data_IF_966137180742
#
_entry.id   IF_966137180742
#
_cell.length_a   1.000
_cell.length_b   1.000
_cell.length_c   1.000
_cell.angle_alpha   90.00
_cell.angle_beta   90.00
_cell.angle_gamma   90.00
#
_symmetry.space_group_name_H-M   'P 1'
#
loop_
_entity.id
_entity.type
_entity.pdbx_description
1 polymer ?
#
# COMPACT_ATOMS: atom_id res chain seq x y z
N UNK A 1 11.87 29.65 -33.68
CA UNK A 1 12.27 28.20 -34.01
C UNK A 1 11.10 27.90 -34.95
N UNK A 2 9.97 27.44 -34.93
CA UNK A 2 8.72 27.05 -35.56
C UNK A 2 8.04 28.15 -36.60
N UNK A 3 8.09 29.39 -35.60
CA UNK A 3 7.43 30.51 -36.34
C UNK A 3 8.60 31.28 -37.81
N UNK A 4 9.89 30.27 -37.56
CA UNK A 4 10.38 31.82 -38.19
C UNK A 4 9.86 31.65 -40.35
N UNK A 5 9.77 32.84 -40.64
CA UNK A 5 9.52 32.70 -41.80
C UNK A 5 10.58 31.81 -42.83
N UNK A 6 11.68 31.88 -42.79
CA UNK A 6 12.60 31.23 -43.61
C UNK A 6 13.49 29.59 -42.99
N UNK A 7 12.30 29.14 -42.23
CA UNK A 7 12.47 28.08 -41.49
C UNK A 7 12.47 26.89 -42.60
N UNK A 8 11.40 26.81 -43.53
CA UNK A 8 11.36 25.86 -44.59
C UNK A 8 12.08 26.08 -45.39
N UNK A 9 12.82 26.61 -45.60
CA UNK A 9 14.07 27.40 -46.80
C UNK A 9 15.62 26.65 -46.24
N UNK A 10 15.62 27.03 -45.06
CA UNK A 10 16.93 26.23 -44.49
C UNK A 10 16.74 24.71 -43.97
N UNK A 11 15.31 24.16 -44.05
CA UNK A 11 15.19 22.93 -44.34
C UNK A 11 15.27 22.27 -45.38
N UNK A 12 15.11 22.85 -46.98
CA UNK A 12 15.07 22.56 -47.76
C UNK A 12 16.52 22.70 -48.64
N UNK A 13 17.51 23.73 -48.20
CA UNK A 13 18.85 23.55 -48.15
C UNK A 13 19.75 22.33 -48.31
N UNK A 14 19.33 21.57 -46.51
CA UNK A 14 20.03 20.48 -46.00
C UNK A 14 19.74 19.38 -46.92
N UNK A 15 20.69 18.62 -46.96
CA UNK A 15 20.45 17.50 -48.18
C UNK A 15 19.93 16.53 -47.38
N UNK A 16 19.89 16.38 -46.03
CA UNK A 16 18.93 15.47 -44.84
C UNK A 16 17.34 15.52 -44.93
N UNK A 17 17.29 16.61 -44.79
CA UNK A 17 15.84 17.38 -44.56
C UNK A 17 15.12 17.46 -45.70
N UNK A 18 15.68 17.58 -46.58
CA UNK A 18 15.12 17.87 -47.76
C UNK A 18 14.13 16.98 -48.37
N UNK A 19 14.83 15.71 -48.32
CA UNK A 19 13.58 14.23 -48.74
C UNK A 19 12.20 14.16 -47.99
N UNK A 20 12.39 15.01 -46.72
CA UNK A 20 11.11 15.14 -46.00
C UNK A 20 10.15 15.74 -46.24
N UNK A 21 11.00 16.93 -47.01
CA UNK A 21 9.78 18.08 -47.33
C UNK A 21 8.98 18.08 -48.35
N UNK A 22 9.03 16.43 -49.52
CA UNK A 22 8.39 16.24 -49.91
C UNK A 22 7.48 15.29 -49.63
N UNK A 23 6.89 14.85 -48.64
CA UNK A 23 6.05 14.00 -48.03
C UNK A 23 4.77 15.01 -47.31
N UNK A 24 3.71 15.10 -48.09
CA UNK A 24 2.59 16.00 -47.96
C UNK A 24 2.22 15.93 -46.36
N UNK A 25 2.07 14.36 -45.88
CA UNK A 25 1.55 14.41 -44.21
C UNK A 25 2.64 15.23 -43.35
N UNK A 26 3.91 15.09 -43.85
CA UNK A 26 5.20 15.42 -43.01
C UNK A 26 5.45 17.23 -42.90
N UNK A 27 4.71 17.96 -43.82
CA UNK A 27 4.40 19.71 -44.35
C UNK A 27 3.69 19.69 -43.19
N UNK A 28 2.11 18.88 -43.55
CA UNK A 28 0.83 19.25 -42.74
C UNK A 28 1.33 19.37 -41.25
N UNK A 29 2.14 18.56 -40.65
CA UNK A 29 2.69 18.36 -39.50
C UNK A 29 3.45 19.80 -39.02
N UNK A 30 4.05 19.77 -39.96
CA UNK A 30 5.26 21.09 -39.84
C UNK A 30 4.22 22.87 -39.35
N UNK A 31 3.29 22.58 -40.23
CA UNK A 31 2.28 23.56 -40.52
C UNK A 31 1.84 23.53 -39.14
N UNK A 32 1.13 22.57 -38.48
CA UNK A 32 0.52 22.70 -37.59
C UNK A 32 1.37 22.97 -36.29
N UNK A 33 2.34 22.64 -36.14
CA UNK A 33 3.46 23.10 -34.98
C UNK A 33 3.99 24.81 -35.46
N UNK A 34 3.92 25.32 -36.34
CA UNK A 34 3.90 26.50 -36.84
C UNK A 34 2.58 27.14 -36.26
N UNK A 35 1.05 26.76 -36.25
CA UNK A 35 -0.12 27.46 -35.73
C UNK A 35 0.05 27.04 -33.80
N UNK A 36 0.45 26.30 -33.78
CA UNK A 36 0.24 25.66 -32.16
C UNK A 36 1.69 24.60 -31.83
N UNK A 37 2.86 25.67 -30.89
CA UNK A 37 3.91 25.46 -30.61
C UNK A 37 3.89 24.28 -29.23
N UNK A 38 2.25 24.13 -28.66
CA UNK A 38 2.27 23.43 -27.55
C UNK A 38 2.18 21.88 -27.79
N UNK A 39 2.31 21.51 -29.19
CA UNK A 39 1.66 20.14 -29.34
C UNK A 39 3.15 18.96 -30.38
N UNK A 40 4.57 19.85 -29.95
CA UNK A 40 5.79 19.39 -30.05
C UNK A 40 6.05 18.28 -29.16
N UNK A 41 5.56 17.89 -27.80
CA UNK A 41 5.60 16.24 -27.61
C UNK A 41 4.92 15.53 -28.19
N UNK A 42 4.24 15.55 -29.09
CA UNK A 42 3.44 14.08 -29.63
C UNK A 42 4.02 13.89 -30.67
N UNK A 43 4.57 15.21 -31.65
CA UNK A 43 5.85 15.00 -32.55
C UNK A 43 6.90 14.35 -31.86
N UNK A 44 7.66 14.41 -31.23
CA UNK A 44 9.18 14.37 -30.81
C UNK A 44 8.96 12.44 -30.86
N UNK A 45 8.08 11.93 -30.82
CA UNK A 45 8.26 10.06 -30.75
C UNK A 45 8.01 10.03 -32.59
N UNK A 46 8.37 10.90 -33.07
CA UNK A 46 8.66 10.60 -35.01
C UNK A 46 10.43 10.82 -34.86
N UNK A 47 10.89 9.62 -35.46
CA UNK A 47 12.44 10.17 -35.27
C UNK A 47 12.76 10.97 -36.02
N UNK A 48 11.88 11.09 -37.68
CA UNK A 48 12.05 12.81 -38.65
C UNK A 48 11.85 13.46 -38.50
N UNK A 49 11.58 13.93 -37.52
CA UNK A 49 11.28 14.78 -36.76
C UNK A 49 12.21 15.59 -35.71
N UNK A 50 13.26 14.53 -35.14
CA UNK A 50 13.85 15.32 -34.72
C UNK A 50 15.38 15.68 -35.04
N UNK A 51 15.51 14.95 -36.14
CA UNK A 51 16.38 15.39 -37.26
C UNK A 51 16.00 16.74 -38.14
N UNK A 52 14.66 17.37 -38.36
CA UNK A 52 14.57 18.77 -38.62
C UNK A 52 14.60 19.59 -37.49
N UNK A 53 14.28 18.91 -36.11
CA UNK A 53 14.77 19.74 -34.95
C UNK A 53 16.12 20.18 -34.92
N UNK A 54 16.94 19.03 -35.26
CA UNK A 54 18.84 19.10 -34.90
C UNK A 54 18.95 19.95 -36.14
N UNK A 55 18.92 20.08 -37.37
CA UNK A 55 19.32 21.30 -38.21
C UNK A 55 18.87 22.31 -38.01
N UNK A 56 17.04 21.93 -37.70
CA UNK A 56 16.78 23.21 -36.68
C UNK A 56 17.40 24.90 -35.72
N UNK A 57 18.07 23.59 -34.99
CA UNK A 57 19.17 24.21 -33.61
C UNK A 57 20.49 23.77 -33.86
N UNK A 58 20.85 23.84 -35.31
CA UNK A 58 22.07 23.76 -35.33
C UNK A 58 23.21 23.14 -35.05
N UNK A 59 22.33 22.04 -34.58
CA UNK A 59 23.44 20.64 -33.90
C UNK A 59 23.11 19.21 -35.06
N UNK A 60 24.24 19.04 -35.56
CA UNK A 60 23.86 18.07 -36.87
C UNK A 60 24.28 16.49 -36.07
N UNK A 61 23.07 15.65 -35.05
CA UNK A 61 23.11 14.81 -34.61
C UNK A 61 22.81 13.18 -35.81
N UNK A 62 24.55 12.40 -35.98
CA UNK A 62 24.20 11.27 -36.55
C UNK A 62 23.42 10.22 -35.56
N UNK A 63 22.65 9.44 -36.09
CA UNK A 63 22.69 8.57 -34.99
C UNK A 63 22.30 6.73 -35.64
N UNK A 64 23.46 5.95 -35.01
CA UNK A 64 22.94 4.83 -35.35
C UNK A 64 24.25 3.92 -36.46
N UNK A 65 25.02 3.08 -35.38
CA UNK A 65 26.00 1.58 -35.09
C UNK A 65 27.07 1.77 -34.37
N UNK A 66 26.81 0.64 -33.10
CA UNK A 66 28.06 0.44 -32.01
C UNK A 66 29.16 -0.52 -32.80
N UNK A 67 30.06 -0.54 -32.08
CA UNK A 67 30.68 0.10 -30.81
C UNK A 67 31.99 0.60 -30.81
N UNK A 68 32.79 1.56 -29.68
CA UNK A 68 34.04 2.17 -29.49
C UNK A 68 34.18 3.45 -29.04
N UNK A 69 34.61 3.72 -28.17
CA UNK A 69 35.43 4.34 -27.65
C UNK A 69 34.99 5.99 -27.80
N UNK A 70 34.62 7.08 -26.94
CA UNK A 70 35.38 8.28 -26.86
C UNK A 70 34.38 9.57 -27.38
N UNK A 71 33.76 10.18 -27.09
CA UNK A 71 34.41 11.93 -26.63
C UNK A 71 33.28 12.91 -25.77
N UNK A 72 33.58 13.66 -25.41
CA UNK A 72 32.71 14.09 -24.79
C UNK A 72 31.80 15.36 -25.29
N UNK A 73 30.57 15.61 -24.96
CA UNK A 73 29.46 17.11 -25.20
C UNK A 73 30.70 17.97 -24.93
N UNK A 74 30.16 19.25 -25.84
CA UNK A 74 30.21 20.44 -25.49
C UNK A 74 29.14 21.04 -26.23
N UNK A 75 27.90 21.31 -25.23
CA UNK A 75 26.67 22.71 -25.29
C UNK A 75 27.28 23.46 -24.30
N UNK A 76 26.89 24.64 -24.66
CA UNK A 76 27.53 26.03 -24.17
C UNK A 76 26.29 26.28 -23.49
N UNK A 77 26.64 26.75 -22.47
CA UNK A 77 26.28 27.86 -21.70
C UNK A 77 24.97 28.83 -22.31
N UNK A 78 24.18 28.94 -21.08
CA UNK A 78 23.34 30.38 -20.78
C UNK A 78 23.32 30.54 -19.39
N UNK A 79 23.72 31.79 -19.26
CA UNK A 79 23.54 32.58 -18.05
C UNK A 79 22.73 32.44 -16.94
N UNK A 80 22.89 32.49 -15.66
CA UNK A 80 22.33 32.84 -14.41
C UNK A 80 23.24 33.28 -13.52
N UNK A 81 23.28 34.56 -12.61
CA UNK A 81 23.95 35.15 -12.05
C UNK A 81 24.86 34.80 -10.79
N UNK A 82 26.14 34.60 -10.45
CA UNK A 82 26.75 34.73 -9.21
C UNK A 82 26.88 35.36 -8.28
N UNK A 83 26.86 35.43 -7.33
CA UNK A 83 27.05 35.86 -5.84
C UNK A 83 28.45 35.05 -5.64
N UNK A 84 29.61 36.19 -5.43
CA UNK A 84 30.82 35.27 -4.94
C UNK A 84 31.14 34.99 -3.44
N UNK A 85 31.32 33.78 -3.08
CA UNK A 85 32.08 33.20 -1.75
C UNK A 85 33.29 33.08 -2.72
N UNK A 86 34.39 33.69 -1.24
CA UNK A 86 35.89 33.57 -1.20
C UNK A 86 36.05 32.19 -1.09
N UNK A 87 37.43 31.79 -1.60
CA UNK A 87 38.22 30.52 -1.51
C UNK A 87 38.07 29.34 -1.40
N UNK A 88 38.18 28.59 -2.82
CA UNK A 88 38.80 27.53 -3.18
C UNK A 88 40.04 27.63 -3.79
N UNK A 89 40.86 26.53 -3.16
CA UNK A 89 42.26 26.56 -3.55
C UNK A 89 42.16 25.95 -5.17
N UNK A 90 43.35 26.39 -5.65
CA UNK A 90 43.58 26.51 -6.86
C UNK A 90 43.79 24.66 -6.87
N UNK A 91 43.31 24.11 -8.62
CA UNK A 91 43.69 22.68 -8.38
C UNK A 91 44.80 22.78 -9.11
N UNK A 92 45.81 21.76 -8.63
CA UNK A 92 47.26 21.88 -9.42
C UNK A 92 47.51 21.42 -11.09
N UNK A 93 48.08 22.46 -11.73
CA UNK A 93 48.41 22.06 -13.27
C UNK A 93 49.10 20.40 -13.46
N UNK A 94 47.87 19.77 -14.39
CA UNK A 94 48.36 18.79 -14.88
C UNK A 94 49.45 18.64 -15.80
N UNK A 95 50.40 18.39 -15.96
CA UNK A 95 51.73 18.49 -16.95
C UNK A 95 51.25 16.98 -17.79
N UNK A 96 51.27 16.82 -18.76
CA UNK A 96 51.01 15.68 -19.91
C UNK A 96 52.00 14.21 -19.37
N UNK A 97 51.59 13.16 -18.82
CA UNK A 97 52.38 11.83 -18.87
C UNK A 97 53.05 11.50 -19.66
N UNK A 98 54.44 11.66 -20.06
CA UNK A 98 55.06 10.47 -21.48
C UNK A 98 54.18 9.26 -20.95
N UNK A 99 54.03 9.01 -22.36
CA UNK A 99 53.67 7.92 -22.92
C UNK A 99 54.50 6.54 -22.03
N UNK A 100 54.50 5.66 -21.27
CA UNK A 100 55.83 4.77 -20.86
C UNK A 100 56.09 3.98 -21.87
N UNK A 101 57.33 3.74 -21.65
CA UNK A 101 57.96 2.64 -22.26
C UNK A 101 57.34 1.21 -22.70
N UNK A 102 57.02 0.25 -23.16
CA UNK A 102 56.83 -0.92 -22.46
C UNK A 102 57.61 -1.71 -21.52
N UNK A 103 56.98 -1.84 -20.36
CA UNK A 103 57.49 -2.20 -19.16
C UNK A 103 57.22 -3.64 -19.23
N UNK A 104 58.35 -4.89 -18.87
CA UNK A 104 58.07 -5.79 -19.14
C UNK A 104 56.96 -6.76 -18.12
N UNK A 105 56.13 -7.61 -18.65
CA UNK A 105 55.18 -7.76 -17.97
C UNK A 105 55.98 -8.28 -16.37
N UNK A 106 55.14 -7.85 -15.30
CA UNK A 106 55.43 -7.79 -14.00
C UNK A 106 54.97 -9.73 -13.55
N UNK A 107 56.00 -10.51 -13.68
CA UNK A 107 55.84 -11.76 -13.45
C UNK A 107 55.01 -12.09 -12.07
N UNK A 108 53.58 -12.78 -12.38
CA UNK A 108 52.78 -12.71 -11.16
C UNK A 108 53.76 -13.10 -9.41
N UNK A 109 53.83 -12.31 -8.85
CA UNK A 109 54.18 -12.48 -7.60
C UNK A 109 53.70 -13.66 -6.92
N UNK A 110 54.25 -14.76 -6.40
CA UNK A 110 53.58 -16.19 -5.86
C UNK A 110 53.13 -15.89 -4.99
N UNK A 111 53.11 -14.71 -4.12
CA UNK A 111 52.03 -14.58 -3.04
C UNK A 111 50.55 -14.32 -3.14
N UNK A 112 50.87 -13.50 -4.61
CA UNK A 112 49.48 -13.53 -5.06
C UNK A 112 48.76 -14.45 -5.85
N UNK A 113 49.40 -15.68 -6.57
CA UNK A 113 49.05 -16.63 -6.71
C UNK A 113 48.24 -17.51 -5.72
N UNK A 114 49.13 -17.35 -4.67
CA UNK A 114 48.92 -18.28 -3.28
C UNK A 114 47.86 -17.95 -2.42
N UNK A 115 47.41 -16.62 -2.52
CA UNK A 115 46.20 -16.12 -2.01
C UNK A 115 44.81 -16.54 -2.93
N UNK A 116 45.09 -16.63 -4.10
CA UNK A 116 44.44 -16.88 -5.05
C UNK A 116 43.75 -18.31 -5.24
N UNK A 117 45.34 -19.17 -4.75
CA UNK A 117 44.68 -20.86 -4.39
C UNK A 117 43.99 -20.87 -3.31
N UNK A 118 44.36 -20.63 -2.77
CA UNK A 118 43.85 -20.13 -1.13
C UNK A 118 42.27 -19.81 -1.33
N UNK A 119 42.07 -19.16 -1.68
CA UNK A 119 40.53 -18.35 -1.92
C UNK A 119 39.83 -19.50 -2.26
N UNK A 120 40.41 -20.12 -3.76
CA UNK A 120 39.95 -21.00 -4.46
C UNK A 120 39.42 -22.52 -3.30
N UNK A 121 40.16 -22.65 -2.51
CA UNK A 121 40.47 -23.71 -1.86
C UNK A 121 39.31 -23.68 -0.62
N UNK A 122 38.83 -22.37 -0.69
CA UNK A 122 38.29 -21.86 0.75
C UNK A 122 36.98 -21.91 -0.19
N UNK A 123 36.72 -21.37 -1.45
CA UNK A 123 35.06 -21.73 -1.96
C UNK A 123 34.80 -23.09 -2.17
N UNK A 124 36.03 -23.85 -2.60
CA UNK A 124 35.50 -25.53 -2.60
C UNK A 124 34.77 -26.16 -1.19
N UNK A 125 35.36 -25.71 0.04
CA UNK A 125 35.17 -25.75 1.29
C UNK A 125 33.81 -24.98 1.34
N UNK A 126 33.61 -23.96 1.10
CA UNK A 126 31.67 -22.99 0.71
C UNK A 126 30.90 -24.13 0.19
N UNK A 127 31.51 -24.65 -1.14
CA UNK A 127 30.87 -25.29 -1.84
C UNK A 127 30.11 -27.03 -1.18
N UNK A 128 31.12 -27.70 -0.63
CA UNK A 128 30.95 -29.11 0.47
C UNK A 128 30.00 -28.39 1.82
N UNK A 129 30.42 -27.09 2.18
CA UNK A 129 29.72 -26.50 3.69
C UNK A 129 28.31 -25.88 2.83
N UNK A 130 27.91 -26.07 1.63
CA UNK A 130 25.84 -25.67 0.91
C UNK A 130 25.92 -26.90 0.72
N UNK A 131 26.33 -27.90 0.24
CA UNK A 131 25.86 -29.83 0.24
C UNK A 131 25.35 -29.83 1.45
N UNK A 132 26.49 -30.21 2.23
CA UNK A 132 26.13 -30.74 3.77
C UNK A 132 24.68 -29.51 4.28
N UNK A 133 24.58 -28.49 4.26
CA UNK A 133 23.76 -27.75 4.53
C UNK A 133 22.30 -27.72 4.16
N UNK A 134 22.45 -28.54 2.34
CA UNK A 134 21.12 -28.77 1.89
C UNK A 134 20.90 -30.12 1.93
N UNK A 135 21.89 -31.42 2.39
CA UNK A 135 21.66 -32.41 3.29
C UNK A 135 20.98 -32.20 4.69
N UNK A 136 21.32 -31.37 5.41
CA UNK A 136 20.79 -30.89 6.75
C UNK A 136 21.98 -31.23 7.94
N UNK A 137 22.76 -31.44 7.22
CA UNK A 137 24.07 -32.12 7.93
C UNK A 137 24.62 -30.33 8.78
N UNK A 138 24.16 -29.83 9.56
CA UNK A 138 24.44 -28.97 9.63
C UNK A 138 26.09 -28.85 10.42
N UNK A 139 26.25 -29.75 11.69
CA UNK A 139 27.62 -29.80 11.96
C UNK A 139 28.82 -29.80 11.08
N UNK A 140 28.99 -30.77 10.32
CA UNK A 140 29.80 -30.78 9.09
C UNK A 140 29.38 -29.54 8.28
N UNK A 141 28.53 -29.03 8.47
CA UNK A 141 28.30 -27.72 7.01
C UNK A 141 29.24 -26.85 8.20
N UNK A 142 29.03 -26.73 9.09
CA UNK A 142 29.75 -25.43 10.44
C UNK A 142 31.22 -25.92 10.41
N UNK A 143 31.64 -26.97 10.09
CA UNK A 143 33.25 -27.15 10.71
C UNK A 143 33.76 -27.10 8.67
N UNK A 144 33.05 -26.84 7.80
CA UNK A 144 34.03 -26.57 6.18
C UNK A 144 33.64 -25.22 6.76
N UNK A 145 32.75 -24.28 7.20
CA UNK A 145 32.61 -22.72 6.86
C UNK A 145 33.39 -22.62 7.73
N UNK A 146 34.17 -22.89 9.23
CA UNK A 146 34.90 -22.42 9.92
C UNK A 146 36.23 -22.79 9.16
N UNK A 147 36.28 -23.79 8.53
CA UNK A 147 37.69 -24.09 8.07
C UNK A 147 38.09 -23.23 7.21
N UNK A 148 37.05 -23.04 5.84
CA UNK A 148 36.86 -21.72 4.63
C UNK A 148 37.36 -20.54 5.20
N UNK A 149 37.02 -20.18 6.65
CA UNK A 149 36.86 -18.59 7.11
C UNK A 149 38.95 -18.75 7.73
N UNK A 150 39.44 -19.74 7.99
CA UNK A 150 40.66 -19.86 8.50
C UNK A 150 41.66 -19.98 7.58
N UNK A 151 41.07 -20.04 5.95
CA UNK A 151 42.04 -19.85 5.07
C UNK A 151 41.83 -18.94 3.85
N UNK A 152 40.75 -18.46 3.99
CA UNK A 152 40.33 -17.02 3.39
C UNK A 152 39.48 -16.24 4.29
N UNK A 153 39.68 -15.57 4.40
CA UNK A 153 38.70 -14.05 5.30
C UNK A 153 37.50 -13.55 4.20
N UNK A 154 36.25 -14.21 4.25
CA UNK A 154 35.33 -13.71 3.30
C UNK A 154 34.38 -13.57 4.58
N UNK A 155 33.39 -12.52 4.25
CA UNK A 155 32.29 -12.08 4.87
C UNK A 155 31.03 -13.57 4.63
N UNK A 156 31.18 -14.00 3.14
CA UNK A 156 29.97 -14.63 2.95
C UNK A 156 30.47 -15.93 3.88
N UNK A 157 31.43 -16.21 3.93
CA UNK A 157 31.70 -17.72 4.74
C UNK A 157 30.63 -17.44 6.56
N UNK A 158 31.08 -16.69 7.10
CA UNK A 158 30.13 -16.00 8.56
C UNK A 158 29.48 -15.85 8.26
N UNK A 159 28.57 -15.29 6.90
CA UNK A 159 27.17 -15.61 6.79
C UNK A 159 26.37 -16.63 6.85
N UNK A 160 27.26 -17.46 5.94
CA UNK A 160 26.62 -18.82 5.48
C UNK A 160 26.91 -19.94 7.44
N UNK A 161 27.60 -19.99 7.90
CA UNK A 161 27.84 -20.48 8.90
C UNK A 161 26.59 -19.67 9.98
N UNK A 162 26.09 -18.66 10.66
CA UNK A 162 25.33 -18.11 10.84
C UNK A 162 24.01 -18.81 10.63
N UNK A 163 23.51 -18.87 8.97
CA UNK A 163 22.54 -19.66 8.71
C UNK A 163 22.44 -21.02 8.96
N UNK A 164 23.96 -21.61 8.77
CA UNK A 164 23.90 -23.26 9.56
C UNK A 164 23.58 -23.18 11.24
N UNK A 165 24.07 -22.35 11.72
CA UNK A 165 23.77 -22.27 13.46
C UNK A 165 22.69 -21.83 13.84
N UNK A 166 21.71 -21.38 12.94
CA UNK A 166 20.02 -20.87 13.14
C UNK A 166 19.47 -21.80 12.66
N UNK A 167 19.66 -22.81 11.72
CA UNK A 167 19.04 -23.95 11.16
C UNK A 167 19.20 -25.48 12.46
N UNK A 168 20.15 -25.47 13.46
CA UNK A 168 20.62 -26.03 14.21
C UNK A 168 19.76 -25.63 15.44
N UNK A 169 19.23 -24.24 15.14
CA UNK A 169 18.40 -23.97 16.58
C UNK A 169 19.71 -23.71 17.76
N UNK A 170 20.40 -23.04 17.70
CA UNK A 170 21.76 -22.28 17.70
C UNK A 170 21.41 -20.69 17.69
N UNK A 171 20.90 -20.44 18.07
CA UNK A 171 20.37 -18.64 17.68
C UNK A 171 21.53 -17.57 18.73
N UNK A 172 22.28 -17.67 19.59
CA UNK A 172 23.01 -17.33 20.20
C UNK A 172 24.22 -17.15 19.23
N UNK A 173 24.34 -18.49 18.86
CA UNK A 173 25.78 -18.44 18.20
C UNK A 173 25.41 -17.70 16.76
N UNK A 174 24.36 -18.45 16.46
CA UNK A 174 24.32 -17.24 14.87
C UNK A 174 24.74 -15.97 14.70
N UNK A 175 23.79 -14.97 16.18
CA UNK A 175 24.02 -13.88 16.30
C UNK A 175 25.04 -13.47 16.32
N UNK A 176 26.23 -14.24 16.90
CA UNK A 176 27.85 -13.89 17.49
C UNK A 176 28.50 -13.91 15.86
N UNK A 177 28.37 -15.14 15.01
CA UNK A 177 28.45 -15.30 13.67
C UNK A 177 28.33 -13.88 12.39
N UNK A 178 27.25 -13.66 12.76
CA UNK A 178 26.56 -12.44 11.75
C UNK A 178 27.36 -11.15 12.51
N UNK A 179 27.32 -11.06 13.50
CA UNK A 179 28.18 -9.61 14.19
C UNK A 179 29.57 -9.86 13.85
N UNK A 180 30.40 -10.89 14.02
CA UNK A 180 31.28 -11.18 13.46
C UNK A 180 31.57 -10.33 11.84
N UNK A 181 30.53 -11.55 11.35
CA UNK A 181 30.56 -10.96 9.94
C UNK A 181 30.53 -9.52 9.55
N UNK A 182 29.77 -9.12 10.69
CA UNK A 182 29.37 -7.17 10.26
C UNK A 182 30.51 -6.15 10.39
N UNK A 183 31.40 -7.16 11.66
CA UNK A 183 32.64 -6.18 11.70
C UNK A 183 33.48 -6.10 11.02
N UNK A 184 33.98 -7.98 10.30
CA UNK A 184 34.86 -7.52 9.41
C UNK A 184 34.07 -7.07 8.28
N UNK A 185 32.98 -7.32 7.87
CA UNK A 185 32.10 -6.75 6.38
C UNK A 185 32.61 -5.21 6.57
N UNK A 186 32.80 -4.11 7.79
CA UNK A 186 32.80 -2.93 7.65
C UNK A 186 34.61 -2.78 7.53
N UNK A 187 35.31 -3.54 8.14
CA UNK A 187 36.93 -2.96 7.80
C UNK A 187 37.07 -3.49 6.57
N UNK A 188 36.51 -4.41 5.69
CA UNK A 188 36.72 -4.67 3.85
C UNK A 188 36.13 -4.04 3.34
N UNK A 189 34.90 -3.50 3.81
CA UNK A 189 34.38 -2.45 2.83
C UNK A 189 33.44 -3.23 1.75
N UNK A 190 33.27 -4.80 2.49
CA UNK A 190 32.44 -5.58 1.70
C UNK A 190 31.24 -5.10 1.38
N UNK A 191 30.35 -5.99 0.16
CA UNK A 191 29.45 -5.64 -0.39
C UNK A 191 28.01 -5.37 0.40
N UNK A 192 27.47 -4.51 0.72
CA UNK A 192 26.27 -3.96 1.21
C UNK A 192 25.21 -4.85 1.72
N UNK A 193 25.20 -5.51 0.33
CA UNK A 193 23.97 -6.68 0.22
C UNK A 193 24.32 -8.02 1.43
N UNK A 194 25.28 -7.84 1.82
CA UNK A 194 25.57 -9.48 2.47
C UNK A 194 25.76 -8.86 3.61
N UNK A 195 26.26 -7.64 4.02
CA UNK A 195 25.76 -7.09 5.42
C UNK A 195 24.42 -6.65 5.63
N UNK A 196 23.53 -6.46 4.68
CA UNK A 196 21.98 -6.25 4.75
C UNK A 196 21.56 -7.56 5.53
N UNK A 197 22.18 -8.81 4.64
CA UNK A 197 21.63 -10.22 5.12
C UNK A 197 21.71 -10.59 6.49
N UNK A 198 23.09 -10.07 6.67
CA UNK A 198 23.32 -10.67 8.54
C UNK A 198 22.77 -10.18 9.11
N UNK A 199 22.40 -8.81 8.98
CA UNK A 199 21.33 -8.11 9.66
C UNK A 199 20.23 -9.35 9.91
N UNK A 200 19.47 -8.85 8.56
CA UNK A 200 18.37 -9.75 8.46
C UNK A 200 18.22 -11.17 9.33
N UNK A 201 19.97 -11.75 9.16
CA UNK A 201 19.35 -12.77 10.30
C UNK A 201 19.98 -13.08 11.40
N UNK A 202 20.21 -11.95 12.08
CA UNK A 202 20.60 -11.11 13.38
C UNK A 202 18.66 -11.39 13.68
N UNK A 203 17.83 -10.31 13.28
CA UNK A 203 16.64 -10.36 13.19
C UNK A 203 15.80 -11.59 13.46
N UNK A 204 16.11 -12.34 12.59
CA UNK A 204 15.17 -14.14 12.67
C UNK A 204 15.81 -14.49 13.54
N UNK A 205 16.78 -14.30 14.14
CA UNK A 205 17.41 -15.05 15.33
C UNK A 205 17.16 -14.23 16.66
N UNK A 206 16.64 -13.63 16.78
CA UNK A 206 16.28 -12.69 18.11
C UNK A 206 14.49 -13.06 17.92
N UNK A 207 13.76 -12.98 17.03
CA UNK A 207 12.69 -13.63 16.39
C UNK A 207 12.58 -14.72 17.42
N UNK A 208 12.99 -15.55 17.01
CA UNK A 208 12.76 -16.99 17.35
C UNK A 208 13.52 -17.31 19.11
N UNK A 209 14.51 -16.47 19.55
CA UNK A 209 14.45 -16.10 20.75
C UNK A 209 13.30 -15.28 21.20
N UNK A 210 12.79 -14.63 20.78
CA UNK A 210 11.66 -14.20 21.74
C UNK A 210 11.51 -12.55 21.78
N UNK A 211 12.63 -11.91 21.80
CA UNK A 211 13.25 -10.77 21.68
C UNK A 211 12.95 -9.96 20.77
N UNK A 212 11.50 -9.81 20.34
CA UNK A 212 10.89 -8.85 19.13
C UNK A 212 11.45 -6.90 19.04
N UNK A 213 11.90 -6.74 20.48
CA UNK A 213 12.78 -5.57 20.58
C UNK A 213 14.26 -4.96 19.15
N UNK A 214 14.71 -5.78 19.86
CA UNK A 214 15.99 -6.13 19.22
C UNK A 214 15.97 -7.28 17.60
N UNK A 215 15.01 -7.47 17.81
CA UNK A 215 14.45 -8.23 16.06
C UNK A 215 14.41 -7.14 14.98
N UNK A 216 13.15 -6.40 15.53
CA UNK A 216 12.79 -4.76 14.82
C UNK A 216 13.94 -3.98 14.22
N UNK A 217 14.93 -3.94 15.81
CA UNK A 217 16.10 -2.84 15.59
C UNK A 217 16.88 -3.44 14.41
N UNK A 218 17.42 -4.89 14.10
CA UNK A 218 17.71 -5.67 13.53
C UNK A 218 17.58 -5.51 11.89
N UNK A 219 15.87 -5.47 11.71
CA UNK A 219 15.53 -5.87 10.58
C UNK A 219 15.19 -4.36 10.08
N UNK A 220 15.43 -3.13 10.95
CA UNK A 220 15.55 -1.56 10.84
C UNK A 220 16.70 -1.44 10.01
N UNK A 221 17.79 -1.90 10.68
CA UNK A 221 19.48 -1.78 11.02
C UNK A 221 19.63 -2.30 8.84
N UNK A 222 18.88 -3.60 8.54
CA UNK A 222 18.97 -4.31 7.50
C UNK A 222 18.57 -3.29 6.20
N UNK A 223 17.26 -2.65 6.45
CA UNK A 223 16.49 -2.05 5.61
C UNK A 223 17.19 -0.85 5.01
N UNK A 224 18.14 -0.32 6.20
CA UNK A 224 18.97 1.01 5.64
C UNK A 224 20.16 0.67 5.06
N UNK A 225 20.93 -0.71 5.47
CA UNK A 225 21.93 -0.71 4.53
C UNK A 225 21.16 -1.42 2.92
N UNK A 226 20.33 -2.22 3.13
CA UNK A 226 19.15 -2.95 1.48
C UNK A 226 17.83 -3.09 1.85
N UNK A 227 17.16 -2.22 1.11
CA UNK A 227 15.86 -2.43 1.34
C UNK A 227 15.46 -3.27 0.25
N UNK A 228 15.12 -4.44 1.13
CA UNK A 228 14.34 -5.47 0.20
C UNK A 228 12.63 -5.81 0.64
N UNK A 229 11.85 -6.20 -0.34
CA UNK A 229 10.74 -6.79 0.09
C UNK A 229 10.14 -7.44 1.32
N UNK A 230 11.35 -8.35 1.07
CA UNK A 230 11.33 -9.64 2.04
C UNK A 230 11.62 -9.22 4.12
N UNK A 231 12.83 -8.51 4.02
CA UNK A 231 12.82 -7.70 5.05
C UNK A 231 11.63 -6.78 5.55
N UNK A 232 10.77 -6.10 4.61
CA UNK A 232 10.09 -5.17 5.14
C UNK A 232 8.84 -6.44 5.55
N UNK A 233 8.50 -7.11 5.08
CA UNK A 233 7.87 -8.02 5.27
C UNK A 233 7.98 -8.66 6.92
N UNK A 234 9.30 -9.08 7.07
CA UNK A 234 9.76 -9.60 8.83
C UNK A 234 9.36 -8.53 9.62
N UNK A 235 9.78 -7.38 9.19
CA UNK A 235 9.84 -6.18 10.08
C UNK A 235 8.08 -5.95 10.72
N UNK A 236 7.36 -5.44 9.85
CA UNK A 236 5.98 -5.46 9.83
C UNK A 236 5.08 -7.08 10.55
N UNK A 237 5.51 -8.04 10.57
CA UNK A 237 5.39 -9.37 11.39
C UNK A 237 5.60 -9.08 12.65
N UNK A 238 6.94 -8.52 12.68
CA UNK A 238 7.49 -8.42 14.10
C UNK A 238 7.21 -7.00 14.98
N UNK A 239 6.65 -6.17 14.00
CA UNK A 239 5.98 -5.10 15.11
C UNK A 239 4.66 -5.58 15.27
N UNK A 240 3.93 -6.23 14.80
CA UNK A 240 2.47 -6.43 14.32
C UNK A 240 2.70 -7.68 15.71
N UNK A 241 3.29 -8.68 15.84
CA UNK A 241 3.73 -9.21 16.72
C UNK A 241 3.76 -9.14 18.25
N UNK A 242 4.95 -7.80 18.60
CA UNK A 242 5.21 -6.97 19.66
C UNK A 242 3.47 -6.15 19.95
N UNK A 243 2.86 -5.76 19.26
CA UNK A 243 1.66 -4.91 19.72
C UNK A 243 0.91 -6.05 19.93
N UNK A 244 0.86 -7.40 19.63
CA UNK A 244 -0.36 -8.47 19.94
C UNK A 244 0.13 -8.58 21.39
N UNK A 245 1.33 -9.34 21.34
CA UNK A 245 1.73 -9.35 22.94
C UNK A 245 2.13 -8.37 23.67
N UNK A 246 2.33 -6.74 23.69
CA UNK A 246 2.12 -5.53 24.40
C UNK A 246 0.52 -5.91 24.33
N UNK A 247 -0.16 -6.00 23.85
CA UNK A 247 -1.88 -5.64 24.21
C UNK A 247 -2.23 -7.01 24.92
N UNK A 248 -2.17 -8.41 24.53
CA UNK A 248 -2.12 -9.20 25.57
C UNK A 248 -1.23 -8.77 27.02
N UNK A 249 -0.68 -8.47 27.20
CA UNK A 249 0.06 -8.58 28.50
C UNK A 249 -0.48 -7.44 28.69
N UNK A 250 -1.59 -6.15 28.44
CA UNK A 250 -2.10 -5.10 29.02
C UNK A 250 -3.31 -5.83 29.43
N UNK A 251 -3.98 -6.91 29.32
CA UNK A 251 -5.46 -7.51 29.30
C UNK A 251 -5.23 -7.95 31.22
N UNK A 252 -5.60 -6.88 31.72
CA UNK A 252 -5.88 -7.96 33.80
C UNK A 252 -7.56 -7.41 33.99
N UNK A 253 -7.68 -8.24 34.10
CA UNK A 253 -9.94 -8.47 34.52
C UNK A 253 -9.44 -7.83 35.97
N UNK A 254 -9.35 -7.79 36.87
CA UNK A 254 -8.78 -7.14 38.34
C UNK A 254 -8.85 -5.46 38.29
N UNK A 255 -7.71 -5.16 37.47
CA UNK A 255 -7.21 -3.78 36.67
C UNK A 255 -8.59 -2.77 36.33
N UNK A 256 -9.13 -4.00 35.12
CA UNK A 256 -10.54 -3.86 34.51
C UNK A 256 -12.03 -3.56 35.19
N UNK A 257 -12.57 -4.21 36.47
CA UNK A 257 -12.73 -3.52 37.45
C UNK A 257 -12.54 -2.41 38.61
N UNK A 258 -11.56 -2.30 38.80
CA UNK A 258 -10.69 -1.06 39.56
C UNK A 258 -11.40 0.12 38.68
N UNK A 259 -10.50 0.18 37.22
CA UNK A 259 -10.85 1.15 36.45
C UNK A 259 -12.37 1.29 36.30
N UNK A 260 -13.55 0.41 36.03
CA UNK A 260 -15.05 0.73 36.10
C UNK A 260 -15.26 1.59 36.61
N UNK A 261 -15.07 0.86 38.19
CA UNK A 261 -15.34 1.62 39.59
C UNK A 261 -14.75 3.03 39.86
N UNK A 262 -13.28 3.21 39.37
CA UNK A 262 -13.27 4.74 39.31
C UNK A 262 -14.18 5.79 38.40
N UNK A 263 -14.53 5.02 36.86
CA UNK A 263 -15.38 5.69 35.98
C UNK A 263 -16.51 5.70 36.41
N UNK A 264 -17.12 5.22 36.88
CA UNK A 264 -18.57 4.99 38.07
C UNK A 264 -18.51 6.65 39.08
N UNK A 265 -17.47 6.23 40.10
CA UNK A 265 -17.01 7.69 40.57
C UNK A 265 -17.21 9.00 39.81
N UNK A 266 -16.27 9.06 38.97
CA UNK A 266 -16.52 10.17 38.10
C UNK A 266 -17.41 10.33 37.12
N UNK A 267 -18.31 9.70 37.08
CA UNK A 267 -19.42 9.72 36.08
C UNK A 267 -20.72 10.69 37.22
N UNK A 268 -20.87 9.93 37.96
CA UNK A 268 -21.33 10.42 39.24
C UNK A 268 -21.11 12.09 40.02
N UNK A 269 -19.33 12.35 39.98
CA UNK A 269 -19.02 13.47 39.98
C UNK A 269 -20.01 14.58 39.29
N UNK A 270 -20.36 13.80 38.04
CA UNK A 270 -20.29 14.41 36.21
C UNK A 270 -18.92 15.20 35.65
N UNK A 271 -17.91 14.77 35.84
CA UNK A 271 -16.78 14.87 35.23
C UNK A 271 -16.52 13.34 34.10
N UNK A 272 -17.22 14.15 33.16
CA UNK A 272 -17.25 13.58 31.79
C UNK A 272 -16.11 13.14 31.34
N UNK A 273 -15.08 13.55 31.11
CA UNK A 273 -13.92 13.44 30.10
C UNK A 273 -12.83 12.87 31.22
N UNK A 274 -12.73 12.91 32.42
CA UNK A 274 -12.20 11.91 33.38
C UNK A 274 -12.88 10.75 33.12
N UNK A 275 -14.01 10.38 33.29
CA UNK A 275 -15.03 9.06 33.10
C UNK A 275 -14.10 8.49 32.10
N UNK A 276 -14.62 8.80 30.96
CA UNK A 276 -13.94 8.64 29.36
C UNK A 276 -12.63 8.30 29.67
N UNK A 277 -11.53 8.93 30.14
CA UNK A 277 -10.44 8.10 30.60
C UNK A 277 -10.64 6.74 31.20
N UNK A 278 -10.91 6.73 32.04
CA UNK A 278 -11.19 5.73 32.98
C UNK A 278 -11.79 4.65 32.51
N UNK A 279 -13.06 4.85 31.48
CA UNK A 279 -13.50 3.28 30.77
C UNK A 279 -12.83 3.41 29.37
N UNK A 280 -12.00 4.10 29.16
CA UNK A 280 -10.95 4.02 27.85
C UNK A 280 -10.34 3.17 28.52
N UNK A 281 -9.65 3.38 29.70
CA UNK A 281 -8.22 1.94 30.30
C UNK A 281 -9.58 0.81 30.64
N UNK A 282 -10.31 0.92 31.10
CA UNK A 282 -10.95 -0.45 31.47
C UNK A 282 -10.90 -1.05 29.88
N UNK A 283 -11.56 -0.77 28.74
CA UNK A 283 -11.47 -1.01 27.35
C UNK A 283 -10.49 -1.49 27.21
N UNK A 284 -9.17 -1.00 27.54
CA UNK A 284 -7.55 -1.48 27.04
C UNK A 284 -7.77 -2.81 27.75
N UNK A 285 -8.07 -2.52 29.25
CA UNK A 285 -7.56 -3.93 29.94
C UNK A 285 -8.61 -5.06 29.94
N UNK A 286 -9.63 -5.20 29.61
CA UNK A 286 -10.79 -6.04 29.21
C UNK A 286 -11.13 -5.61 27.82
N UNK A 287 -10.95 -5.70 26.87
CA UNK A 287 -11.57 -5.55 25.63
C UNK A 287 -12.94 -6.59 24.91
N UNK A 288 -12.28 -7.35 25.84
CA UNK A 288 -13.63 -8.05 25.62
C UNK A 288 -15.13 -7.97 26.26
N UNK A 289 -15.19 -6.69 27.39
CA UNK A 289 -16.27 -6.70 28.39
C UNK A 289 -16.89 -5.61 27.49
N UNK A 290 -18.14 -5.92 27.16
CA UNK A 290 -19.33 -4.86 26.59
C UNK A 290 -19.65 -3.45 27.08
N UNK A 291 -19.33 -3.64 28.93
CA UNK A 291 -19.96 -2.61 29.27
C UNK A 291 -18.86 -1.70 29.40
N UNK A 292 -17.71 -1.83 29.37
CA UNK A 292 -17.12 -0.66 28.92
C UNK A 292 -17.40 0.14 27.85
N UNK A 293 -17.23 -0.76 26.68
CA UNK A 293 -17.62 0.56 25.90
C UNK A 293 -19.27 1.51 25.92
N UNK A 294 -20.15 0.50 26.61
CA UNK A 294 -21.37 0.89 26.70
C UNK A 294 -21.26 2.35 27.76
N UNK A 295 -20.41 2.17 28.81
CA UNK A 295 -20.44 3.07 30.05
C UNK A 295 -19.48 4.34 29.34
N UNK A 296 -18.38 4.05 28.35
CA UNK A 296 -17.77 5.43 27.62
C UNK A 296 -18.85 5.80 26.63
N UNK A 297 -20.12 5.38 25.73
CA UNK A 297 -20.52 5.63 25.44
C UNK A 297 -21.81 6.89 26.50
N UNK A 298 -21.75 6.31 27.32
CA UNK A 298 -22.59 7.10 28.41
C UNK A 298 -22.24 8.64 28.78
N UNK A 299 -20.95 9.03 28.70
CA UNK A 299 -19.65 9.96 28.67
C UNK A 299 -20.12 10.71 27.84
N UNK A 300 -19.65 9.69 26.80
CA UNK A 300 -20.23 10.67 24.93
C UNK A 300 -21.48 11.42 25.02
N UNK A 301 -22.74 10.44 25.15
CA UNK A 301 -23.40 11.48 25.26
C UNK A 301 -23.95 12.59 26.05
N UNK A 302 -23.48 12.34 26.90
CA UNK A 302 -23.15 13.75 28.02
C UNK A 302 -22.54 14.96 27.25
N UNK A 303 -21.66 14.22 27.04
CA UNK A 303 -20.06 15.24 26.38
C UNK A 303 -21.37 15.76 24.65
N UNK A 304 -22.07 15.50 24.46
CA UNK A 304 -22.58 15.43 22.97
C UNK A 304 -22.08 15.14 22.04
N UNK A 305 -21.23 13.91 21.88
CA UNK A 305 -20.52 13.93 21.16
C UNK A 305 -21.18 12.37 20.81
N UNK A 306 -22.68 12.51 20.02
CA UNK A 306 -23.24 11.28 19.49
C UNK A 306 -22.85 10.62 18.49
N UNK A 307 -21.92 11.04 17.56
CA UNK A 307 -21.22 9.71 16.69
C UNK A 307 -20.23 8.88 17.02
N UNK A 308 -19.30 9.43 18.38
CA UNK A 308 -18.61 8.91 18.96
C UNK A 308 -19.51 7.86 19.62
N UNK A 309 -20.39 7.94 20.26
CA UNK A 309 -21.17 7.44 21.03
C UNK A 309 -22.14 5.79 20.42
N UNK A 310 -22.16 6.20 19.44
CA UNK A 310 -22.44 5.56 18.07
C UNK A 310 -21.73 3.69 18.24
N UNK A 311 -20.50 4.65 18.02
CA UNK A 311 -19.51 3.69 17.72
C UNK A 311 -19.17 2.62 18.49
N UNK A 312 -19.15 2.86 19.68
CA UNK A 312 -19.00 2.28 21.06
C UNK A 312 -20.05 1.52 21.23
N UNK A 313 -21.10 1.61 20.96
CA UNK A 313 -22.35 1.12 21.25
C UNK A 313 -22.63 0.09 20.50
N UNK A 314 -22.13 0.45 19.07
CA UNK A 314 -21.82 -0.80 17.95
C UNK A 314 -20.90 -1.96 18.15
N UNK A 315 -19.53 -1.40 18.58
CA UNK A 315 -19.08 -2.56 19.42
C UNK A 315 -19.43 -3.42 20.48
N UNK A 316 -19.92 -2.20 21.31
CA UNK A 316 -20.66 -2.91 22.22
C UNK A 316 -21.45 -4.34 22.07
N UNK A 317 -22.61 -3.49 20.96
CA UNK A 317 -23.58 -5.15 20.45
C UNK A 317 -22.96 -6.15 19.70
N UNK A 318 -21.52 -5.72 18.62
CA UNK A 318 -20.53 -6.93 18.15
C UNK A 318 -20.18 -7.87 19.45
N UNK A 319 -19.47 -7.43 20.41
CA UNK A 319 -19.18 -8.10 21.79
C UNK A 319 -20.56 -8.73 22.45
N UNK A 320 -21.21 -8.12 22.81
CA UNK A 320 -22.51 -9.12 23.24
C UNK A 320 -23.61 -8.49 22.46
N UNK A 321 -24.42 -9.47 21.69
CA UNK A 321 -25.63 -8.16 21.13
C UNK A 321 -26.87 -8.56 21.84
N UNK A 322 -26.86 -9.51 22.81
CA UNK A 322 -27.98 -9.75 23.96
C UNK A 322 -27.82 -8.27 25.42
N UNK A 323 -26.82 -7.70 25.08
CA UNK A 323 -26.40 -6.22 26.22
C UNK A 323 -27.42 -5.10 25.65
N UNK A 324 -28.75 -5.30 25.90
CA UNK A 324 -29.91 -4.14 25.73
C UNK A 324 -29.35 -3.01 26.12
N UNK A 325 -28.63 -2.47 27.11
CA UNK A 325 -28.41 -1.34 27.32
C UNK A 325 -27.38 -0.27 26.62
N UNK A 326 -26.81 -1.20 25.65
CA UNK A 326 -26.23 -0.46 24.56
C UNK A 326 -26.82 -0.42 23.58
N UNK A 327 -27.80 -1.34 23.11
CA UNK A 327 -28.87 -0.41 22.27
C UNK A 327 -29.58 0.66 22.44
N UNK A 328 -30.41 0.70 23.79
CA UNK A 328 -31.16 1.75 24.68
C UNK A 328 -29.94 3.22 24.46
N UNK A 329 -28.53 3.27 24.15
CA UNK A 329 -27.86 4.06 24.26
C UNK A 329 -27.36 4.78 23.23
N UNK A 330 -27.52 3.42 21.93
CA UNK A 330 -27.50 3.82 20.77
C UNK A 330 -28.52 4.86 20.16
N UNK A 331 -30.09 4.09 20.49
CA UNK A 331 -31.16 4.71 20.38
C UNK A 331 -30.82 6.12 20.81
N UNK A 332 -30.85 6.39 21.84
CA UNK A 332 -30.79 8.34 22.45
C UNK A 332 -29.62 8.61 21.86
N UNK A 333 -28.64 8.51 21.42
CA UNK A 333 -27.72 8.93 20.79
C UNK A 333 -28.39 9.54 18.97
N UNK A 334 -29.20 8.58 18.81
CA UNK A 334 -29.83 8.84 17.17
C UNK A 334 -31.27 9.80 17.33
N UNK A 335 -31.69 9.71 18.57
CA UNK A 335 -32.62 10.58 19.30
C UNK A 335 -31.99 11.83 19.49
N UNK A 336 -31.02 12.15 19.88
CA UNK A 336 -29.87 13.04 20.00
C UNK A 336 -29.43 13.90 18.82
N UNK A 337 -29.40 13.28 18.26
CA UNK A 337 -28.97 13.36 16.68
C UNK A 337 -30.26 13.70 15.28
N UNK A 338 -31.21 14.05 16.37
CA UNK A 338 -32.52 13.65 15.44
C UNK A 338 -33.31 12.75 14.17
N UNK A 339 -32.29 11.44 14.60
CA UNK A 339 -32.61 10.68 13.21
C UNK A 339 -33.48 9.83 14.18
N UNK A 340 -34.54 9.98 14.07
CA UNK A 340 -35.51 9.24 14.63
C UNK A 340 -36.30 7.98 13.89
N UNK A 341 -35.73 7.74 12.90
CA UNK A 341 -36.41 7.35 12.00
C UNK A 341 -34.86 5.33 12.23
N UNK A 342 -33.95 5.63 12.48
CA UNK A 342 -33.29 4.76 12.50
C UNK A 342 -32.87 4.48 14.30
N UNK A 343 -33.60 5.66 14.80
CA UNK A 343 -33.81 5.00 16.53
C UNK A 343 -34.90 4.36 16.96
N UNK A 344 -35.97 4.04 15.88
CA UNK A 344 -37.26 3.07 16.27
C UNK A 344 -36.35 2.22 15.74
N UNK A 345 -35.60 1.67 14.61
CA UNK A 345 -35.25 0.69 14.03
C UNK A 345 -33.92 -0.09 14.87
N UNK A 346 -33.38 0.55 15.83
CA UNK A 346 -32.66 0.40 16.80
C UNK A 346 -33.45 -0.35 17.81
N UNK A 347 -34.46 0.35 18.25
CA UNK A 347 -35.17 0.23 19.39
C UNK A 347 -35.94 -1.52 18.93
N UNK A 348 -36.41 -1.83 17.68
CA UNK A 348 -37.17 -2.58 16.87
C UNK A 348 -35.99 -4.18 17.37
N UNK A 349 -34.73 -3.60 16.85
CA UNK A 349 -33.58 -5.07 16.86
C UNK A 349 -33.64 -4.88 18.09
N UNK A 350 -33.56 -4.16 18.84
CA UNK A 350 -33.26 -3.96 21.24
C UNK A 350 -34.38 -5.29 21.34
N UNK A 351 -35.74 -5.14 20.89
CA UNK A 351 -37.10 -5.60 21.30
C UNK A 351 -36.73 -7.37 21.14
N UNK A 352 -35.97 -7.58 19.57
CA UNK A 352 -35.93 -8.91 19.10
C UNK A 352 -34.71 -9.55 19.56
N UNK A 353 -33.87 -8.85 20.77
CA UNK A 353 -32.70 -9.20 21.53
C UNK A 353 -33.18 -9.41 22.86
N UNK A 354 -34.27 -8.84 23.59
CA UNK A 354 -34.63 -8.63 24.84
C UNK A 354 -35.33 -9.88 25.24
N UNK A 355 -34.33 -11.08 25.83
CA UNK A 355 -34.67 -12.76 26.23
C UNK A 355 -35.82 -12.09 27.31
N UNK A 356 -36.15 -12.06 27.69
CA UNK A 356 -36.84 -11.81 29.69
C UNK A 356 -38.17 -10.38 29.55
N UNK A 357 -38.11 -9.67 28.30
CA UNK A 357 -38.98 -8.16 28.31
C UNK A 357 -38.66 -7.57 29.51
N UNK A 358 -37.61 -7.87 30.56
CA UNK A 358 -37.23 -6.81 31.50
C UNK A 358 -36.79 -5.23 31.04
N UNK A 359 -36.28 -5.66 29.81
CA UNK A 359 -35.98 -3.51 29.34
C UNK A 359 -37.25 -3.29 28.20
N UNK A 360 -37.90 -4.20 28.17
CA UNK A 360 -39.15 -3.66 27.01
C UNK A 360 -39.85 -2.22 27.23
N UNK A 361 -40.25 -2.42 28.50
CA UNK A 361 -40.93 -0.90 28.87
C UNK A 361 -39.69 0.46 29.15
N UNK A 362 -38.42 -0.04 28.70
CA UNK A 362 -37.62 1.44 28.50
C UNK A 362 -37.39 1.77 27.26
N UNK A 363 -37.46 0.18 26.17
CA UNK A 363 -37.06 0.24 24.62
C UNK A 363 -38.61 0.80 24.52
N UNK A 364 -39.54 0.63 24.50
CA UNK A 364 -40.91 1.22 24.29
C UNK A 364 -40.91 2.70 24.62
N UNK A 365 -40.57 2.82 25.66
CA UNK A 365 -40.85 4.63 25.88
C UNK A 365 -39.72 4.97 25.04
N UNK A 366 -38.79 4.36 24.51
CA UNK A 366 -37.52 5.17 23.78
C UNK A 366 -38.47 5.68 22.46
N UNK A 367 -38.91 4.50 22.04
CA UNK A 367 -39.38 3.91 21.08
C UNK A 367 -40.15 5.25 20.27
N UNK A 368 -41.73 5.20 21.33
CA UNK A 368 -42.78 6.18 21.86
C UNK A 368 -42.08 7.88 21.43
N UNK A 369 -41.10 8.40 22.37
CA UNK A 369 -40.63 9.14 22.58
C UNK A 369 -40.17 9.36 21.09
N UNK A 370 -39.29 9.08 20.22
CA UNK A 370 -38.84 8.84 18.89
C UNK A 370 -40.04 9.31 18.18
N UNK A 371 -41.02 8.50 17.83
CA UNK A 371 -42.45 8.70 17.32
C UNK A 371 -42.51 9.85 17.51
N UNK A 372 -42.88 10.48 18.77
CA UNK A 372 -44.02 11.84 19.05
C UNK A 372 -42.82 12.80 18.37
N UNK A 373 -41.48 12.55 18.77
CA UNK A 373 -40.70 14.09 18.40
C UNK A 373 -40.73 13.90 16.57
N UNK A 374 -40.76 12.48 16.11
CA UNK A 374 -41.09 12.83 14.65
C UNK A 374 -42.30 13.39 13.78
N UNK A 375 -43.37 13.02 14.98
CA UNK A 375 -45.23 13.52 14.65
C UNK A 375 -44.51 15.14 15.13
N UNK A 376 -44.26 15.48 16.28
CA UNK A 376 -44.34 16.75 16.43
C UNK A 376 -43.61 17.95 15.95
N UNK A 377 -42.65 17.17 14.79
CA UNK A 377 -41.95 17.92 13.98
C UNK A 377 -42.24 17.81 12.54
N UNK A 378 -44.00 17.30 12.41
CA UNK A 378 -44.14 17.20 11.59
C UNK A 378 -46.03 18.29 11.63
N UNK A 379 -46.51 18.91 12.80
CA UNK A 379 -47.47 19.26 13.38
C UNK A 379 -47.27 21.12 12.63
N UNK A 380 -46.30 21.04 12.10
CA UNK A 380 -46.23 22.92 11.28
C UNK A 380 -45.83 22.81 10.07
N UNK A 381 -46.28 20.96 9.14
CA UNK A 381 -45.87 21.52 8.09
C UNK A 381 -47.58 21.11 7.24
N UNK A 382 -48.14 21.78 6.34
CA UNK A 382 -49.50 21.36 5.81
C UNK A 382 -48.87 20.35 4.80
N UNK A 383 -50.40 19.70 4.79
CA UNK A 383 -50.04 18.59 3.54
C UNK A 383 -49.49 18.37 2.25
N UNK A 384 -49.47 19.73 1.96
CA UNK A 384 -48.90 19.75 0.49
C UNK A 384 -47.30 19.70 0.54
N UNK A 385 -46.67 20.40 1.66
CA UNK A 385 -45.27 20.30 1.84
C UNK A 385 -44.53 18.74 2.51
N UNK A 386 -45.52 17.92 3.34
CA UNK A 386 -45.39 16.52 3.74
C UNK A 386 -45.24 15.76 2.46
N UNK A 387 -46.25 15.91 1.21
CA UNK A 387 -45.98 15.08 -0.33
C UNK A 387 -44.56 15.77 -0.54
N UNK A 388 -44.78 16.87 -0.78
CA UNK A 388 -43.20 17.17 -1.93
C UNK A 388 -42.28 16.62 -0.94
N UNK A 389 -41.74 16.61 0.72
CA UNK A 389 -40.85 15.92 1.16
C UNK A 389 -40.87 14.65 1.16
N UNK A 390 -41.93 13.72 0.82
CA UNK A 390 -41.79 12.04 0.16
C UNK A 390 -41.17 11.88 -0.75
N UNK A 391 -42.33 13.01 -2.30
CA UNK A 391 -41.62 12.97 -3.28
C UNK A 391 -39.91 12.95 -3.26
N UNK A 392 -39.08 13.91 -2.75
CA UNK A 392 -37.56 14.11 -2.76
C UNK A 392 -37.32 13.02 -1.92
N UNK A 393 -37.55 12.26 -1.25
CA UNK A 393 -36.96 11.43 -0.37
C UNK A 393 -36.39 10.16 -1.59
N UNK A 394 -35.24 9.80 -1.76
CA UNK A 394 -35.18 8.86 -2.76
C UNK A 394 -35.35 7.41 -2.24
N UNK A 395 -35.43 7.19 -0.83
CA UNK A 395 -36.16 5.60 -0.56
C UNK A 395 -37.61 5.60 -0.68
N UNK A 396 -38.65 6.90 -0.54
CA UNK A 396 -39.61 6.44 -1.10
C UNK A 396 -40.51 6.68 -2.47
N UNK A 397 -39.58 7.15 -3.16
CA UNK A 397 -39.88 7.40 -4.43
C UNK A 397 -39.61 5.74 -5.14
N UNK A 398 -38.87 5.44 -4.85
CA UNK A 398 -38.44 3.90 -5.18
C UNK A 398 -38.61 2.91 -4.11
N UNK A 399 -39.85 2.62 -4.17
CA UNK A 399 -40.97 1.74 -3.19
C UNK A 399 -39.58 0.38 -3.20
N UNK A 400 -38.72 -0.20 -2.61
CA UNK A 400 -38.24 -1.59 -2.24
C UNK A 400 -39.71 -2.60 -2.81
N UNK A 401 -39.14 -3.06 -4.25
CA UNK A 401 -39.73 -4.02 -4.68
C UNK A 401 -38.46 -4.80 -5.49
N UNK A 402 -37.34 -4.54 -5.56
CA UNK A 402 -36.30 -5.84 -5.74
C UNK A 402 -35.52 -6.30 -4.84
N UNK A 403 -35.44 -6.72 -3.76
CA UNK A 403 -34.59 -7.25 -3.04
C UNK A 403 -35.39 -8.83 -3.18
N UNK A 404 -34.94 -9.89 -4.60
CA UNK A 404 -35.39 -10.71 -4.81
C UNK A 404 -34.08 -11.53 -3.42
N UNK A 405 -35.04 -11.75 -2.99
CA UNK A 405 -34.50 -12.90 -1.63
C UNK A 405 -34.14 -14.36 -2.07
N UNK A 406 -33.12 -14.71 -2.71
CA UNK A 406 -32.44 -15.84 -2.87
C UNK A 406 -33.10 -16.90 -2.45
N UNK A 407 -33.56 -17.63 -2.11
CA UNK A 407 -34.53 -18.68 -0.93
C UNK A 407 -35.27 -19.68 -1.80
N UNK A 408 -34.76 -21.14 -1.48
CA UNK A 408 -34.77 -22.40 -3.18
C UNK A 408 -36.26 -22.72 -2.91
N UNK A 409 -36.89 -23.27 -4.24
CA UNK A 409 -37.76 -23.86 -4.19
C UNK A 409 -39.22 -22.94 -4.64
N UNK A 410 -39.57 -22.81 -6.03
CA UNK A 410 -40.51 -22.61 -6.50
C UNK A 410 -40.93 -22.78 -7.94
N UNK A 411 -40.94 -23.93 -8.01
CA UNK A 411 -41.66 -24.87 -9.53
C UNK A 411 -42.84 -24.80 -9.81
N UNK A 412 -43.39 -23.89 -9.88
CA UNK A 412 -45.17 -23.46 -10.23
C UNK A 412 -45.44 -22.27 -10.34
N UNK A 413 -45.87 -21.88 -11.45
CA UNK A 413 -46.97 -20.55 -12.00
C UNK A 413 -46.43 -20.38 -12.88
N UNK A 414 -46.27 -21.01 -14.30
CA UNK A 414 -47.07 -20.70 -16.03
C UNK A 414 -48.15 -19.91 -15.74
N UNK A 415 -48.06 -19.34 -17.58
CA UNK A 415 -49.34 -18.56 -17.52
C UNK A 415 -50.08 -17.11 -17.22
N UNK A 416 -48.97 -15.85 -17.67
CA UNK A 416 -49.39 -15.02 -18.68
C UNK A 416 -48.69 -14.11 -18.92
N UNK A 417 -49.01 -13.58 -20.42
CA UNK A 417 -48.12 -12.52 -21.41
C UNK A 417 -46.89 -13.56 -22.37
N UNK A 418 -46.92 -13.85 -23.37
CA UNK A 418 -45.52 -13.85 -24.39
C UNK A 418 -44.69 -12.57 -24.29
N UNK A 419 -43.96 -12.98 -24.47
CA UNK A 419 -42.32 -12.45 -25.17
C UNK A 419 -41.85 -13.32 -25.73
N UNK A 420 -41.17 -13.15 -27.13
CA UNK A 420 -40.79 -14.10 -27.72
C UNK A 420 -39.12 -14.17 -27.45
N UNK A 421 -38.84 -15.61 -27.15
CA UNK A 421 -36.98 -15.98 -27.62
C UNK A 421 -36.21 -15.24 -26.38
N UNK A 422 -36.32 -15.97 -25.33
CA UNK A 422 -34.83 -16.54 -24.42
C UNK A 422 -34.80 -17.22 -23.77
N UNK A 423 -33.61 -18.62 -24.58
CA UNK A 423 -33.80 -20.05 -24.18
C UNK A 423 -32.97 -19.61 -22.78
N UNK A 424 -32.67 -20.10 -21.50
CA UNK A 424 -32.66 -19.93 -20.83
C UNK A 424 -31.60 -21.87 -21.00
N UNK A 425 -30.45 -21.41 -21.25
CA UNK A 425 -29.59 -23.15 -20.74
C UNK A 425 -28.84 -22.51 -19.45
N UNK A 426 -29.50 -23.45 -18.67
CA UNK A 426 -28.70 -23.45 -17.21
C UNK A 426 -27.36 -24.40 -17.35
N UNK A 427 -25.98 -23.93 -17.35
CA UNK A 427 -24.67 -24.37 -16.31
C UNK A 427 -23.91 -23.91 -15.37
N UNK A 428 -23.53 -24.80 -14.42
CA UNK A 428 -22.84 -24.49 -13.55
C UNK A 428 -21.40 -23.94 -13.59
N UNK A 429 -20.40 -23.00 -12.54
CA UNK A 429 -20.05 -21.85 -12.85
C UNK A 429 -18.15 -22.08 -12.85
N UNK A 430 -18.03 -21.80 -13.71
CA UNK A 430 -16.53 -21.32 -14.20
C UNK A 430 -16.25 -20.59 -14.79
N UNK A 431 -15.40 -19.11 -14.26
CA UNK A 431 -15.00 -18.31 -15.12
C UNK A 431 -15.68 -17.78 -16.33
N UNK A 432 -16.30 -16.26 -15.92
CA UNK A 432 -17.26 -16.18 -17.27
C UNK A 432 -16.17 -14.43 -17.70
N UNK A 433 -15.73 -15.20 -18.14
CA UNK A 433 -14.87 -14.24 -19.53
C UNK A 433 -16.29 -13.36 -20.60
N UNK A 434 -16.65 -11.89 -20.47
CA UNK A 434 -17.70 -11.36 -21.06
C UNK A 434 -17.22 -10.83 -22.64
N UNK A 435 -17.48 -11.80 -23.91
CA UNK A 435 -17.53 -11.52 -25.50
C UNK A 435 -18.49 -10.77 -25.95
N UNK A 436 -18.70 -9.43 -25.69
CA UNK A 436 -19.51 -8.63 -26.65
C UNK A 436 -18.99 -8.96 -28.33
N UNK A 437 -20.65 -9.34 -28.71
CA UNK A 437 -20.76 -9.48 -30.42
C UNK A 437 -21.49 -8.33 -30.65
N UNK A 438 -21.26 -7.52 -31.57
CA UNK A 438 -21.64 -6.16 -31.94
C UNK A 438 -22.98 -6.03 -32.51
N UNK A 439 -23.73 -5.03 -31.76
CA UNK A 439 -25.00 -4.41 -32.81
C UNK A 439 -24.38 -2.95 -32.83
N UNK A 440 -24.79 -2.39 -33.71
CA UNK A 440 -24.30 -0.57 -33.59
C UNK A 440 -25.11 0.05 -33.07
N UNK A 441 -24.95 0.53 -31.73
CA UNK A 441 -25.54 2.12 -31.65
C UNK A 441 -24.80 2.72 -30.46
N UNK A 442 -24.08 4.01 -30.75
CA UNK A 442 -23.74 4.70 -30.13
C UNK A 442 -22.89 5.09 -29.03
N UNK A 443 -21.50 5.96 -29.13
CA UNK A 443 -20.53 6.53 -28.05
C UNK A 443 -20.80 7.22 -26.55
N UNK A 444 -21.98 7.17 -26.76
CA UNK A 444 -23.03 7.93 -25.75
C UNK A 444 -23.97 6.92 -24.44
N UNK A 445 -23.76 5.55 -25.06
CA UNK A 445 -24.22 4.81 -23.96
C UNK A 445 -22.98 4.42 -23.19
N UNK A 446 -21.74 3.89 -23.86
CA UNK A 446 -20.37 3.29 -23.13
C UNK A 446 -19.97 4.59 -22.21
N UNK A 447 -20.13 6.16 -22.25
CA UNK A 447 -19.71 6.97 -21.80
C UNK A 447 -21.03 7.17 -20.37
N UNK A 448 -21.93 7.19 -20.51
CA UNK A 448 -22.94 7.01 -19.38
C UNK A 448 -22.98 5.43 -18.32
N UNK A 449 -22.46 4.40 -19.24
CA UNK A 449 -22.31 3.10 -18.15
C UNK A 449 -20.57 3.52 -17.48
N UNK A 450 -19.91 3.90 -18.10
CA UNK A 450 -18.34 4.30 -17.43
C UNK A 450 -18.71 5.49 -16.41
N UNK A 451 -19.67 6.67 -16.49
CA UNK A 451 -19.72 7.49 -15.18
C UNK A 451 -21.28 6.45 -14.25
N UNK A 452 -21.49 5.84 -14.20
CA UNK A 452 -22.45 4.93 -13.91
C UNK A 452 -21.71 3.92 -12.86
N UNK A 453 -20.87 3.13 -13.72
CA UNK A 453 -19.81 2.38 -13.05
C UNK A 453 -18.69 3.44 -12.20
N UNK A 454 -18.24 4.34 -11.78
CA UNK A 454 -17.33 5.60 -11.42
C UNK A 454 -18.00 5.77 -10.32
N UNK A 455 -19.16 5.98 -10.52
CA UNK A 455 -20.14 6.73 -9.15
C UNK A 455 -20.72 5.77 -8.07
N UNK A 456 -20.64 4.18 -9.16
CA UNK A 456 -20.73 3.25 -8.04
C UNK A 456 -19.62 2.72 -6.91
N UNK A 457 -18.83 2.93 -8.24
CA UNK A 457 -17.21 2.44 -6.98
C UNK A 457 -16.91 3.72 -6.14
N UNK A 458 -17.40 4.87 -6.41
CA UNK A 458 -17.31 6.19 -5.28
C UNK A 458 -18.03 5.88 -4.24
N UNK A 459 -19.23 5.21 -4.18
CA UNK A 459 -20.17 4.36 -3.23
C UNK A 459 -19.69 3.62 -2.42
N UNK A 460 -19.47 2.78 -2.50
CA UNK A 460 -18.64 1.20 -2.09
C UNK A 460 -17.41 1.36 -1.67
N UNK A 461 -16.34 2.32 -2.28
CA UNK A 461 -15.33 2.17 -1.44
C UNK A 461 -14.38 1.42 -1.25
N UNK A 462 -14.75 0.63 -2.86
CA UNK A 462 -13.50 -0.14 -3.54
C UNK A 462 -12.59 -0.15 -4.67
N UNK A 463 -11.03 0.01 -4.41
CA UNK A 463 -10.35 0.66 -5.09
C UNK A 463 -10.43 -0.96 -5.76
N UNK A 464 -10.30 -0.65 -7.15
CA UNK A 464 -9.62 -1.72 -7.67
C UNK A 464 -9.46 -1.19 -8.82
N UNK A 465 -8.28 -0.86 -9.06
CA UNK A 465 -7.04 -0.55 -10.02
C UNK A 465 -7.64 -1.28 -11.75
N UNK A 466 -7.69 -0.20 -12.47
CA UNK A 466 -8.27 -1.14 -13.66
C UNK A 466 -6.86 -0.65 -14.70
N UNK A 467 -5.91 -1.41 -14.11
CA UNK A 467 -4.83 -1.77 -15.48
C UNK A 467 -5.32 -1.51 -16.78
N UNK A 468 -5.15 -1.18 -17.80
CA UNK A 468 -5.20 -1.22 -18.99
C UNK A 468 -3.78 -1.62 -19.82
N UNK A 469 -3.60 -3.11 -19.86
CA UNK A 469 -2.63 -3.70 -21.18
C UNK A 469 -3.29 -4.05 -22.43
N UNK A 470 -2.50 -2.99 -23.13
CA UNK A 470 -2.91 -3.57 -24.66
C UNK A 470 -1.97 -4.49 -25.14
N UNK A 471 -2.33 -5.75 -24.91
CA UNK A 471 -1.81 -6.42 -26.40
C UNK A 471 -2.08 -6.61 -27.63
N UNK A 472 -1.33 -6.11 -28.53
CA UNK A 472 -1.02 -5.74 -30.01
C UNK A 472 -1.48 -7.30 -30.36
N UNK A 473 -2.27 -8.16 -31.70
CA UNK A 473 -2.14 -9.08 -32.11
C UNK A 473 -0.80 -9.30 -33.22
N UNK A 474 -0.72 -10.25 -33.08
CA UNK A 474 0.59 -10.94 -34.18
C UNK A 474 -0.02 -10.74 -35.43
#
# INVERSE_FOLDING_TARGET
MFSDPNMIQKLASNPKTAPLLADQEFMAKLQRLRTNPNDIGMELQDPRFLQVMSVLMGIDMSFGAPPGAGEQSSSGVTEEEDVEMPDARPAPKYEPKKEPEPEPEPEEDEETKAAKEAKAQADELKKKGTEFYKKRQFDEAIEHYTKAWELHKDITYKTNLGAAKFEKGDYEGAIQACNEAIEYGREVHADFKIVAKAFARIGTSYEKLGDLSNAILNYQKAQTEHRTPEVLAKLRAAEKTKITKDRESYINPEEAEKARELGNAKFKEADWPAAVEAYSEMIKRAPDDPRGYSNRAACFIKLLGFPSAVQDCDEAIKRDPKFIRAYLRKAQAYFAMREYNRCIDVCTEATEHDEGGKNAREISQQEQKALQAQFSARDGETEEQTMERIQRDPEVSFPQKYTCRANANCNRLSVFFRIPSCRASYNKPRTTRLRCKNTSRTRRSERRCKSWWRQVSLEWGVERDVSLRSSNPV
#
